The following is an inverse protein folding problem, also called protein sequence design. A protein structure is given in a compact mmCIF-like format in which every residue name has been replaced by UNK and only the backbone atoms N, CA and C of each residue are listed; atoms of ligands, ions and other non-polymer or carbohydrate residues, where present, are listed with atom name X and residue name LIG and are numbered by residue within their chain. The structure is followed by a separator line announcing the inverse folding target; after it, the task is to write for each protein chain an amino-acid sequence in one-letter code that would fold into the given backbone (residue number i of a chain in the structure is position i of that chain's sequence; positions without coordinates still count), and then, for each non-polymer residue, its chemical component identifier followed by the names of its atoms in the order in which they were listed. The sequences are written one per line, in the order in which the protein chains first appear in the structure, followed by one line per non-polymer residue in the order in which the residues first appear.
data_IF_064880308725
#
_entry.id   IF_064880308725
#
_cell.length_a   1.000
_cell.length_b   1.000
_cell.length_c   1.000
_cell.angle_alpha   90.00
_cell.angle_beta   90.00
_cell.angle_gamma   90.00
#
_symmetry.space_group_name_H-M   'P 1'
#
loop_
_entity.id
_entity.type
_entity.pdbx_description
1 polymer ?
#
# COMPACT_ATOMS: atom_id res chain seq x y z
N UNK A 1 -14.17 -22.47 -16.27
CA UNK A 1 -12.96 -22.08 -15.19
C UNK A 1 -13.78 -21.22 -14.12
N UNK A 2 -13.57 -21.35 -12.98
CA UNK A 2 -14.62 -20.57 -12.06
C UNK A 2 -13.54 -19.46 -11.72
N UNK A 3 -14.19 -18.24 -10.44
CA UNK A 3 -13.29 -16.90 -10.57
C UNK A 3 -13.23 -17.37 -9.24
N UNK A 4 -11.55 -16.45 -8.61
CA UNK A 4 -11.50 -16.03 -7.47
C UNK A 4 -11.52 -15.14 -6.37
N UNK A 5 -12.29 -15.06 -5.16
CA UNK A 5 -12.91 -14.08 -4.61
C UNK A 5 -12.33 -14.16 -3.30
N UNK A 6 -11.79 -12.84 -2.71
CA UNK A 6 -11.45 -12.63 -1.37
C UNK A 6 -9.66 -12.60 -2.39
N UNK A 7 -8.92 -11.47 -2.51
CA UNK A 7 -7.41 -11.21 -2.85
C UNK A 7 -7.37 -9.92 -2.19
N UNK A 8 -6.27 -10.39 -1.39
CA UNK A 8 -5.38 -8.78 -0.65
C UNK A 8 -4.29 -8.20 -1.17
N UNK A 9 -4.34 -7.39 -2.13
CA UNK A 9 -2.52 -7.08 -2.11
C UNK A 9 -2.28 -6.01 -1.23
N UNK A 10 -1.22 -6.50 -0.75
CA UNK A 10 -0.27 -5.64 -0.26
C UNK A 10 1.04 -5.12 -0.95
N UNK A 11 1.80 -3.78 -1.12
CA UNK A 11 2.65 -3.56 -1.96
C UNK A 11 3.91 -3.04 -0.67
N UNK A 12 5.34 -2.50 -1.25
CA UNK A 12 6.02 -1.75 -0.54
C UNK A 12 7.15 -1.40 -1.83
N UNK A 13 7.69 -0.03 -1.36
CA UNK A 13 8.70 0.32 -2.22
C UNK A 13 9.88 0.17 -1.71
N UNK A 14 10.85 0.06 -2.54
CA UNK A 14 12.46 -0.11 -1.62
C UNK A 14 12.90 1.05 -1.65
N UNK A 15 13.68 1.14 -0.71
CA UNK A 15 14.57 2.25 -0.32
C UNK A 15 15.66 2.84 -1.31
N UNK A 16 16.04 1.60 -1.72
CA UNK A 16 16.94 2.25 -2.97
C UNK A 16 16.44 2.76 -4.48
N UNK A 17 16.96 3.56 -4.97
CA UNK A 17 16.91 4.53 -6.26
C UNK A 17 18.35 3.74 -6.89
N UNK A 18 18.22 3.31 -8.33
CA UNK A 18 18.57 2.78 -9.32
C UNK A 18 19.15 4.67 -9.78
N UNK A 19 20.35 4.26 -10.52
CA UNK A 19 21.00 5.24 -11.08
C UNK A 19 19.89 6.46 -12.06
N UNK A 20 19.62 5.51 -12.89
CA UNK A 20 18.25 5.92 -13.51
C UNK A 20 16.88 6.37 -13.13
N UNK A 21 17.19 6.73 -11.93
CA UNK A 21 15.84 7.35 -11.08
C UNK A 21 14.72 6.80 -10.98
N UNK A 22 15.17 5.46 -11.18
CA UNK A 22 13.56 4.38 -11.11
C UNK A 22 13.62 3.47 -9.33
N UNK A 23 12.83 3.26 -9.00
CA UNK A 23 13.17 1.89 -7.89
C UNK A 23 12.00 1.05 -7.97
N UNK A 24 12.08 0.04 -7.17
CA UNK A 24 10.94 -1.52 -7.13
C UNK A 24 9.48 -0.73 -6.12
N UNK A 25 8.56 -1.22 -7.06
CA UNK A 25 7.63 -1.65 -6.07
C UNK A 25 7.02 -3.05 -6.00
N UNK A 26 7.43 -2.97 -4.98
CA UNK A 26 6.95 -5.35 -4.72
C UNK A 26 5.30 -4.98 -4.19
N UNK A 27 5.13 -6.13 -5.25
CA UNK A 27 3.69 -6.48 -4.90
C UNK A 27 3.53 -8.01 -3.99
N UNK A 28 2.66 -8.00 -3.29
CA UNK A 28 2.07 -9.70 -2.69
C UNK A 28 0.57 -9.55 -2.65
N UNK A 29 0.10 -10.25 -3.68
CA UNK A 29 -1.31 -10.90 -4.04
C UNK A 29 -1.64 -12.14 -3.17
N UNK A 30 -2.61 -12.36 -1.94
CA UNK A 30 -3.24 -13.52 -1.20
C UNK A 30 -4.38 -13.61 -1.06
N UNK A 31 -4.24 -15.22 -1.24
CA UNK A 31 -5.96 -15.50 -1.19
C UNK A 31 -6.66 -15.50 -2.64
N UNK A 32 -5.37 -15.82 -3.50
CA UNK A 32 -6.23 -16.02 -5.21
C UNK A 32 -6.43 -17.70 -4.99
N UNK A 33 -8.21 -17.68 -4.93
CA UNK A 33 -9.03 -18.86 -5.20
C UNK A 33 -8.76 -18.99 -6.46
N UNK A 34 -8.38 -20.32 -6.94
CA UNK A 34 -9.01 -21.16 -7.98
C UNK A 34 -9.34 -22.26 -7.96
N UNK A 35 -10.72 -22.50 -8.64
CA UNK A 35 -11.36 -23.90 -8.32
C UNK A 35 -11.97 -24.15 -10.01
N UNK A 36 -11.76 -25.18 -10.36
CA UNK A 36 -12.16 -25.90 -11.37
C UNK A 36 -14.06 -26.01 -11.23
N UNK A 37 -14.44 -25.18 -11.71
CA UNK A 37 -16.14 -25.09 -11.62
C UNK A 37 -16.65 -26.44 -12.17
N UNK A 38 -17.52 -26.84 -11.69
CA UNK A 38 -18.54 -28.16 -11.94
C UNK A 38 -19.33 -26.84 -12.24
N UNK A 39 -20.10 -27.09 -13.46
CA UNK A 39 -20.79 -26.48 -13.96
C UNK A 39 -22.80 -27.04 -13.71
N UNK A 40 -23.30 -25.84 -13.11
CA UNK A 40 -24.26 -25.79 -12.21
C UNK A 40 -24.87 -27.80 -11.72
N UNK A 41 -25.17 -27.83 -10.86
CA UNK A 41 -25.52 -28.93 -10.14
C UNK A 41 -27.83 -29.46 -10.83
N UNK A 42 -28.00 -28.25 -11.84
CA UNK A 42 -29.01 -28.23 -12.74
C UNK A 42 -28.37 -29.55 -14.11
N UNK A 43 -27.67 -29.35 -14.63
CA UNK A 43 -27.28 -29.66 -15.87
C UNK A 43 -26.80 -31.23 -15.83
N UNK A 44 -26.67 -31.66 -14.39
CA UNK A 44 -26.17 -32.96 -14.37
C UNK A 44 -26.58 -34.10 -15.03
N UNK A 45 -28.09 -34.04 -14.97
CA UNK A 45 -28.94 -35.20 -15.17
C UNK A 45 -28.85 -35.47 -16.69
N UNK A 46 -27.69 -35.08 -17.58
CA UNK A 46 -28.07 -35.62 -19.20
C UNK A 46 -27.14 -35.59 -20.11
N UNK A 47 -25.72 -35.20 -19.43
CA UNK A 47 -24.80 -35.09 -20.71
C UNK A 47 -23.49 -35.86 -19.75
N UNK A 48 -23.30 -37.01 -21.16
CA UNK A 48 -21.99 -38.07 -21.00
C UNK A 48 -20.58 -37.06 -20.60
N UNK A 49 -19.99 -37.05 -19.73
CA UNK A 49 -18.67 -36.45 -18.58
C UNK A 49 -18.29 -36.51 -19.88
N UNK A 50 -17.23 -35.32 -20.44
CA UNK A 50 -16.39 -35.37 -21.20
C UNK A 50 -15.00 -36.03 -20.26
N UNK A 51 -13.93 -36.84 -20.66
CA UNK A 51 -12.92 -37.89 -19.84
C UNK A 51 -12.05 -36.44 -19.40
N UNK A 52 -11.77 -35.23 -20.12
CA UNK A 52 -11.48 -34.05 -19.20
C UNK A 52 -11.50 -33.60 -18.15
N UNK A 53 -12.57 -33.84 -17.48
CA UNK A 53 -13.15 -33.00 -16.20
C UNK A 53 -12.05 -33.74 -14.70
N UNK A 54 -11.93 -34.82 -14.84
CA UNK A 54 -11.04 -36.12 -14.50
C UNK A 54 -9.44 -35.30 -14.14
N UNK A 55 -9.35 -34.76 -15.31
CA UNK A 55 -8.06 -34.27 -15.03
C UNK A 55 -7.23 -33.24 -14.38
N UNK A 56 -6.11 -33.31 -13.56
CA UNK A 56 -5.18 -31.78 -12.88
C UNK A 56 -5.38 -31.11 -13.68
N UNK A 57 -5.50 -29.90 -13.64
CA UNK A 57 -5.23 -28.79 -14.00
C UNK A 57 -3.91 -27.84 -13.23
N UNK A 58 -2.50 -28.00 -14.31
CA UNK A 58 -1.46 -27.50 -13.79
C UNK A 58 -1.24 -26.12 -14.75
N UNK A 59 -0.98 -25.08 -13.47
CA UNK A 59 0.29 -23.78 -14.20
C UNK A 59 0.93 -23.93 -14.69
N UNK A 60 1.13 -23.75 -16.14
CA UNK A 60 2.57 -24.13 -16.76
C UNK A 60 2.89 -22.41 -16.90
N UNK A 61 2.10 -21.16 -16.76
CA UNK A 61 2.89 -19.88 -16.53
C UNK A 61 2.02 -18.88 -16.38
N UNK A 62 2.60 -18.42 -15.72
CA UNK A 62 1.96 -17.13 -14.65
C UNK A 62 2.93 -16.25 -15.54
N UNK A 63 1.92 -14.80 -15.79
CA UNK A 63 2.19 -13.47 -16.34
C UNK A 63 1.09 -12.49 -15.60
N UNK A 64 1.85 -11.60 -14.61
CA UNK A 64 1.03 -10.28 -14.35
C UNK A 64 1.87 -9.07 -14.85
N UNK A 65 0.37 -8.15 -15.57
CA UNK A 65 0.67 -7.07 -15.46
C UNK A 65 -0.32 -6.28 -14.85
N UNK A 66 0.77 -4.75 -15.17
CA UNK A 66 -0.14 -3.53 -14.35
C UNK A 66 -0.53 -2.62 -15.34
N UNK A 67 -1.47 -1.94 -14.80
CA UNK A 67 -2.48 -0.80 -15.43
C UNK A 67 -1.45 0.66 -15.34
N UNK A 68 -1.33 0.85 -16.33
CA UNK A 68 -0.77 2.69 -16.47
C UNK A 68 -2.00 3.51 -17.00
N UNK A 69 -1.16 4.88 -16.56
CA UNK A 69 -1.88 6.13 -16.43
C UNK A 69 -2.47 6.39 -18.48
N UNK A 70 -1.68 5.98 -19.19
CA UNK A 70 -1.32 5.68 -20.35
C UNK A 70 -2.58 4.80 -21.26
N UNK A 71 -3.13 3.99 -19.99
CA UNK A 71 -4.67 3.08 -20.60
C UNK A 71 -3.87 1.69 -20.87
N UNK A 72 -2.72 1.58 -20.92
CA UNK A 72 -1.91 0.43 -21.40
C UNK A 72 -1.19 -0.49 -20.13
N UNK A 73 -1.16 -1.98 -20.42
CA UNK A 73 -1.15 -3.01 -19.68
C UNK A 73 0.76 -2.74 -19.82
N UNK A 74 1.08 -3.24 -18.67
CA UNK A 74 2.66 -3.58 -18.50
C UNK A 74 2.86 -5.06 -18.16
N UNK A 75 4.04 -5.34 -18.69
CA UNK A 75 4.22 -6.87 -17.62
C UNK A 75 5.35 -6.65 -16.72
N UNK A 76 5.03 -7.00 -15.50
CA UNK A 76 5.48 -7.23 -14.10
C UNK A 76 6.98 -7.83 -14.20
N UNK A 77 7.82 -7.97 -13.40
CA UNK A 77 9.28 -8.49 -13.16
C UNK A 77 9.09 -9.46 -12.25
N UNK A 78 9.96 -10.56 -11.89
CA UNK A 78 10.14 -12.04 -11.22
C UNK A 78 8.66 -11.94 -10.61
N UNK A 79 8.04 -12.71 -11.46
CA UNK A 79 6.62 -13.09 -10.46
C UNK A 79 6.96 -14.49 -10.20
N UNK A 80 6.31 -14.81 -9.21
CA UNK A 80 6.65 -15.66 -8.45
C UNK A 80 5.36 -16.58 -7.81
N UNK A 81 4.91 -17.67 -7.95
CA UNK A 81 3.52 -18.39 -7.04
C UNK A 81 4.11 -19.25 -5.70
N UNK A 82 3.00 -19.02 -5.05
CA UNK A 82 2.84 -20.70 -3.72
C UNK A 82 1.69 -20.66 -3.06
N UNK A 83 1.46 -21.46 -2.79
CA UNK A 83 0.31 -22.39 -1.99
C UNK A 83 0.53 -21.47 -1.02
N UNK A 84 -0.80 -21.90 -0.39
CA UNK A 84 -1.03 -21.02 1.26
C UNK A 84 -1.99 -22.08 1.32
N UNK A 85 -2.00 -22.91 2.48
CA UNK A 85 -3.20 -24.14 3.01
C UNK A 85 -4.02 -22.77 4.08
N UNK A 86 -3.59 -21.98 4.78
CA UNK A 86 -3.54 -21.66 6.07
C UNK A 86 -3.35 -20.01 5.86
N UNK A 87 -4.15 -19.18 5.93
CA UNK A 87 -4.49 -17.91 5.79
C UNK A 87 -3.28 -17.51 6.45
N UNK A 88 -3.10 -17.69 6.87
CA UNK A 88 -1.48 -16.96 8.45
C UNK A 88 -0.41 -17.50 7.68
N UNK A 89 -0.32 -18.84 6.98
CA UNK A 89 0.69 -19.26 6.84
C UNK A 89 2.02 -18.52 6.03
N UNK A 90 3.13 -18.50 6.04
CA UNK A 90 4.23 -17.86 5.75
C UNK A 90 4.33 -18.61 4.11
N UNK A 91 4.18 -18.51 2.67
CA UNK A 91 3.94 -18.73 1.54
C UNK A 91 5.71 -19.20 1.43
N UNK A 92 5.87 -20.43 1.22
CA UNK A 92 7.06 -21.19 0.34
C UNK A 92 6.84 -20.60 -0.76
N UNK A 93 7.58 -19.87 -1.40
CA UNK A 93 8.51 -19.35 -2.70
C UNK A 93 8.96 -20.39 -3.52
N UNK A 94 8.62 -20.60 -4.59
CA UNK A 94 9.17 -22.56 -4.45
C UNK A 94 9.50 -21.94 -6.06
N UNK A 95 10.88 -21.85 -6.54
CA UNK A 95 11.12 -21.30 -7.51
C UNK A 95 11.07 -21.56 -9.22
N UNK A 96 9.80 -23.09 -9.23
CA UNK A 96 10.25 -23.52 -10.57
C UNK A 96 8.63 -24.48 -10.32
N UNK A 97 7.57 -23.69 -9.67
CA UNK A 97 6.43 -24.45 -9.48
C UNK A 97 5.61 -24.76 -11.52
N UNK A 98 5.06 -26.36 -11.06
CA UNK A 98 4.33 -26.28 -11.63
C UNK A 98 3.39 -27.03 -10.80
N UNK A 99 1.60 -25.82 -10.40
CA UNK A 99 1.24 -25.93 -9.20
C UNK A 99 0.10 -26.65 -9.61
N UNK A 100 -0.94 -27.88 -9.22
CA UNK A 100 -1.45 -28.79 -9.70
C UNK A 100 -2.42 -28.18 -8.83
N UNK A 101 -3.73 -27.91 -9.48
CA UNK A 101 -5.01 -28.26 -8.88
C UNK A 101 -5.81 -29.43 -9.18
N UNK A 102 -6.27 -29.83 -8.46
CA UNK A 102 -6.80 -31.20 -8.54
C UNK A 102 -8.50 -31.00 -8.76
N UNK A 103 -9.35 -32.02 -9.16
CA UNK A 103 -10.59 -31.49 -8.92
C UNK A 103 -11.31 -31.40 -7.83
N UNK A 104 -12.14 -31.01 -7.59
CA UNK A 104 -12.72 -30.92 -6.72
C UNK A 104 -12.33 -29.67 -5.48
N UNK A 105 -10.80 -29.65 -5.40
CA UNK A 105 -10.00 -28.76 -4.33
C UNK A 105 -10.07 -27.47 -4.55
N UNK A 106 -10.58 -26.80 -3.73
CA UNK A 106 -10.40 -25.53 -3.91
C UNK A 106 -8.69 -25.19 -3.44
N UNK A 107 -7.88 -24.54 -4.12
CA UNK A 107 -6.64 -24.13 -3.90
C UNK A 107 -6.32 -22.52 -4.00
N UNK A 108 -6.15 -22.25 -2.34
CA UNK A 108 -5.58 -20.40 -2.40
C UNK A 108 -4.15 -20.53 -2.81
N UNK A 109 -3.74 -19.30 -3.06
CA UNK A 109 -2.49 -18.98 -3.89
C UNK A 109 -2.05 -17.23 -3.18
N UNK A 110 -0.48 -17.70 -3.45
CA UNK A 110 0.11 -16.38 -3.22
C UNK A 110 1.17 -15.72 -4.81
N UNK A 111 0.54 -14.80 -5.30
CA UNK A 111 1.26 -14.13 -6.07
C UNK A 111 2.62 -12.81 -5.84
N UNK A 112 3.94 -12.82 -6.03
CA UNK A 112 4.44 -11.95 -5.45
C UNK A 112 4.90 -11.40 -6.84
N UNK A 113 5.41 -10.17 -6.92
CA UNK A 113 6.58 -9.66 -7.92
C UNK A 113 6.95 -8.31 -7.65
N UNK A 114 7.43 -7.47 -8.85
CA UNK A 114 8.06 -6.31 -8.71
C UNK A 114 7.71 -5.36 -10.10
N UNK A 115 7.36 -4.21 -9.91
CA UNK A 115 7.37 -3.49 -11.29
C UNK A 115 8.45 -2.00 -10.64
N UNK A 116 9.38 -1.46 -11.53
CA UNK A 116 10.06 -0.07 -12.09
C UNK A 116 9.19 0.85 -11.70
N UNK A 117 9.29 1.88 -11.06
CA UNK A 117 8.67 3.30 -10.97
C UNK A 117 9.67 3.89 -11.21
N UNK A 118 9.70 5.06 -11.81
CA UNK A 118 10.07 6.02 -11.78
C UNK A 118 9.96 7.20 -10.78
N UNK A 119 11.02 7.96 -10.48
CA UNK A 119 10.53 8.86 -9.18
C UNK A 119 11.59 7.92 -7.88
N UNK A 120 11.22 9.24 -6.59
CA UNK A 120 11.70 8.59 -5.10
C UNK A 120 10.91 7.72 -4.37
N UNK A 121 11.34 6.91 -4.08
CA UNK A 121 10.31 5.88 -2.75
C UNK A 121 10.04 6.86 -1.84
N UNK A 122 8.63 6.25 -0.97
CA UNK A 122 8.31 7.05 0.35
C UNK A 122 9.41 6.95 1.19
N UNK A 123 9.58 8.33 1.64
CA UNK A 123 10.63 8.80 2.64
C UNK A 123 10.47 7.71 4.14
N UNK A 124 9.33 7.13 4.46
CA UNK A 124 8.84 6.38 5.81
C UNK A 124 8.74 4.75 5.25
N UNK A 125 8.29 4.29 6.40
CA UNK A 125 7.56 3.12 6.48
C UNK A 125 5.93 3.46 6.31
N UNK A 126 5.47 3.97 6.77
CA UNK A 126 3.88 4.24 6.31
C UNK A 126 3.25 4.64 4.73
N UNK A 127 4.41 5.99 4.37
CA UNK A 127 4.26 5.98 2.57
C UNK A 127 4.85 4.97 2.09
N UNK A 128 6.03 4.10 2.80
CA UNK A 128 6.25 3.48 1.24
C UNK A 128 5.59 1.64 1.20
N UNK A 129 4.57 1.37 2.26
CA UNK A 129 3.46 0.64 1.88
C UNK A 129 2.59 0.69 1.06
N UNK A 130 2.29 2.22 0.74
CA UNK A 130 1.57 2.42 -0.83
C UNK A 130 2.06 2.04 -2.17
N UNK A 131 1.39 1.82 -2.81
CA UNK A 131 1.24 2.58 -4.25
C UNK A 131 1.72 3.57 -4.95
N UNK A 132 3.06 4.11 -4.93
CA UNK A 132 3.68 4.95 -5.38
C UNK A 132 2.60 5.72 -6.13
N UNK A 133 2.80 7.42 -6.10
CA UNK A 133 1.62 8.29 -6.80
C UNK A 133 2.07 8.10 -8.49
N UNK A 134 2.80 7.53 -8.88
CA UNK A 134 3.43 7.83 -10.38
C UNK A 134 2.72 6.34 -11.06
N UNK A 135 1.59 5.74 -10.36
CA UNK A 135 0.91 4.28 -10.67
C UNK A 135 -0.62 5.49 -10.63
N UNK A 136 -0.91 4.45 -11.53
CA UNK A 136 -2.51 4.89 -11.89
C UNK A 136 -3.43 4.26 -10.36
N UNK A 137 -4.81 4.64 -10.15
CA UNK A 137 -5.69 4.68 -8.89
C UNK A 137 -7.32 4.50 -9.35
N UNK A 138 -7.25 3.22 -9.25
CA UNK A 138 -6.90 2.59 -8.52
C UNK A 138 -5.90 1.56 -8.80
N UNK A 139 -4.58 0.94 -7.89
CA UNK A 139 -3.70 0.41 -8.73
C UNK A 139 -4.51 -0.97 -9.23
N UNK A 140 -4.31 -1.46 -10.86
CA UNK A 140 -4.69 -2.62 -11.15
C UNK A 140 -3.90 -3.41 -11.62
N UNK A 141 -3.97 -4.99 -10.88
CA UNK A 141 -3.02 -5.87 -11.36
C UNK A 141 -3.99 -7.26 -12.07
N UNK A 142 -3.36 -7.07 -13.85
CA UNK A 142 -4.19 -8.42 -13.91
C UNK A 142 -3.35 -9.76 -14.40
N UNK A 143 -3.77 -10.36 -13.91
CA UNK A 143 -3.09 -12.01 -13.54
C UNK A 143 -3.42 -12.87 -14.84
N UNK A 144 -2.63 -13.69 -15.72
CA UNK A 144 -3.00 -14.42 -16.71
C UNK A 144 -2.37 -15.67 -16.19
N UNK A 145 -2.94 -16.50 -16.11
CA UNK A 145 -2.40 -18.05 -16.03
C UNK A 145 -3.22 -18.88 -17.25
N UNK A 146 -2.05 -19.68 -17.88
CA UNK A 146 -2.10 -20.66 -18.40
C UNK A 146 -1.54 -22.12 -17.96
N UNK A 147 -2.88 -22.89 -18.57
CA UNK A 147 -2.74 -24.29 -17.77
C UNK A 147 -1.95 -25.06 -18.81
N UNK A 148 -1.68 -26.27 -18.33
CA UNK A 148 -1.20 -27.81 -19.39
C UNK A 148 -2.15 -27.80 -20.44
N UNK A 149 -3.16 -27.59 -20.88
CA UNK A 149 -3.86 -27.52 -22.11
C UNK A 149 -3.58 -26.34 -23.18
N UNK A 150 -3.42 -25.62 -22.59
CA UNK A 150 -2.87 -24.00 -22.90
C UNK A 150 -4.38 -22.87 -23.35
N UNK A 151 -5.33 -23.47 -22.09
CA UNK A 151 -6.29 -22.64 -21.97
C UNK A 151 -5.74 -21.56 -21.20
N UNK A 152 -6.12 -20.19 -21.44
CA UNK A 152 -5.97 -19.16 -20.51
C UNK A 152 -7.31 -18.75 -19.61
N UNK A 153 -6.69 -18.08 -18.06
CA UNK A 153 -8.26 -17.46 -17.40
C UNK A 153 -7.07 -15.93 -17.10
N UNK A 154 -8.06 -15.04 -16.76
CA UNK A 154 -7.24 -14.24 -16.14
C UNK A 154 -8.06 -13.60 -15.29
N UNK A 155 -7.41 -12.65 -14.14
CA UNK A 155 -8.37 -11.88 -13.08
C UNK A 155 -7.74 -10.73 -12.56
N UNK A 156 -8.53 -9.68 -12.63
CA UNK A 156 -8.07 -8.72 -12.67
C UNK A 156 -7.89 -7.97 -11.15
N UNK A 157 -7.06 -7.57 -10.19
CA UNK A 157 -7.22 -6.89 -8.66
C UNK A 157 -7.12 -6.16 -9.02
N UNK A 158 -7.63 -5.20 -7.88
CA UNK A 158 -7.70 -3.68 -7.61
C UNK A 158 -6.95 -3.07 -6.04
N UNK A 159 -6.11 -2.30 -6.20
CA UNK A 159 -5.62 -2.04 -4.36
C UNK A 159 -6.46 -0.19 -5.01
N UNK A 160 -6.52 -0.26 -3.62
CA UNK A 160 -6.64 1.21 -3.31
C UNK A 160 -5.57 1.63 -2.26
N UNK A 161 -4.67 2.83 -2.22
CA UNK A 161 -4.48 3.39 -1.15
C UNK A 161 -5.08 3.57 0.11
N UNK A 162 -4.74 2.99 1.17
CA UNK A 162 -5.27 3.55 2.37
C UNK A 162 -5.35 5.19 2.74
N UNK A 163 -5.87 5.71 3.55
CA UNK A 163 -5.60 7.35 3.85
C UNK A 163 -3.96 7.37 4.21
N UNK A 164 -3.74 8.66 3.87
CA UNK A 164 -2.39 8.97 4.74
C UNK A 164 -3.01 9.71 6.57
N UNK A 165 -2.31 8.84 7.39
CA UNK A 165 -2.45 9.55 8.70
C UNK A 165 -1.94 10.86 8.94
N UNK A 166 -2.22 11.78 8.07
CA UNK A 166 -1.70 13.17 8.28
C UNK A 166 -1.84 13.82 9.70
N UNK A 167 -1.04 14.39 10.37
CA UNK A 167 -1.08 14.54 11.98
C UNK A 167 -2.20 16.02 11.70
N UNK A 168 -2.67 15.84 12.95
CA UNK A 168 -3.91 16.54 13.18
C UNK A 168 -3.93 17.83 14.80
N UNK A 169 -4.54 18.54 15.08
CA UNK A 169 -4.56 19.41 16.14
C UNK A 169 -4.70 18.09 17.13
N UNK A 170 -6.10 17.61 16.93
CA UNK A 170 -6.76 16.43 18.19
C UNK A 170 -5.29 15.58 18.04
N UNK A 171 -4.40 14.76 16.92
CA UNK A 171 -3.78 13.49 17.28
C UNK A 171 -2.62 14.13 17.77
N UNK A 172 -1.91 15.29 17.56
CA UNK A 172 -1.12 16.36 18.16
C UNK A 172 -1.18 16.97 19.46
N UNK A 173 -2.17 16.79 20.03
CA UNK A 173 -2.05 17.26 21.83
C UNK A 173 -2.74 15.59 22.27
N UNK A 174 -3.15 14.95 21.62
CA UNK A 174 -3.34 13.58 22.40
C UNK A 174 -1.99 12.79 22.25
N UNK A 175 -0.71 12.81 21.55
CA UNK A 175 0.25 12.10 21.42
C UNK A 175 1.51 12.88 22.55
N UNK A 176 1.00 14.49 22.73
CA UNK A 176 1.64 15.49 23.79
C UNK A 176 0.91 15.68 24.79
N UNK A 177 -0.14 15.11 25.17
CA UNK A 177 -0.70 15.34 26.34
C UNK A 177 -0.19 15.87 27.85
N UNK A 178 0.54 15.07 27.80
CA UNK A 178 1.44 15.22 29.40
C UNK A 178 2.53 16.66 29.51
N UNK A 179 2.79 16.98 27.86
CA UNK A 179 3.55 18.24 28.09
C UNK A 179 3.02 19.09 27.81
N UNK A 180 1.72 19.34 27.43
CA UNK A 180 1.25 20.50 26.56
C UNK A 180 0.14 20.76 27.83
N UNK A 181 0.14 21.77 28.13
CA UNK A 181 -0.69 22.89 29.52
C UNK A 181 -1.87 23.67 28.44
N UNK A 182 -1.64 24.08 26.96
CA UNK A 182 -2.49 24.77 26.36
C UNK A 182 -1.99 25.12 25.33
N UNK A 183 -2.53 24.50 24.11
CA UNK A 183 -2.28 24.69 22.40
C UNK A 183 -3.22 25.74 21.96
N UNK A 184 -1.86 26.79 21.92
CA UNK A 184 -2.45 28.28 21.40
C UNK A 184 -2.59 28.36 19.55
N UNK A 185 -2.24 27.14 18.92
CA UNK A 185 -2.23 27.56 17.67
C UNK A 185 -1.24 26.39 16.90
N UNK A 186 -2.28 25.70 15.99
CA UNK A 186 -1.75 24.76 15.09
C UNK A 186 -1.93 25.11 13.55
N UNK A 187 -1.41 24.96 12.95
CA UNK A 187 -0.65 25.40 11.41
C UNK A 187 -0.21 24.40 10.87
N UNK A 188 -0.68 23.91 9.66
CA UNK A 188 -0.37 22.89 8.87
C UNK A 188 -0.90 23.77 7.16
N UNK A 189 0.34 22.63 6.34
CA UNK A 189 -0.07 22.51 4.76
C UNK A 189 0.59 20.89 4.67
N UNK A 190 -0.05 20.62 3.44
CA UNK A 190 -0.20 19.03 2.88
C UNK A 190 0.95 19.47 1.60
N UNK A 191 1.88 18.51 1.62
CA UNK A 191 3.04 18.59 1.00
C UNK A 191 2.28 17.71 -0.07
N UNK A 192 1.71 17.80 -1.17
CA UNK A 192 1.15 17.07 -2.47
C UNK A 192 1.83 15.73 -3.29
N UNK A 193 3.60 16.49 -2.80
CA UNK A 193 4.69 15.68 -3.78
C UNK A 193 5.18 15.25 -3.13
N UNK A 194 5.54 14.92 -1.44
CA UNK A 194 6.05 14.26 -0.58
C UNK A 194 5.01 13.47 -0.14
N UNK A 195 3.47 13.41 -0.43
CA UNK A 195 3.07 12.63 0.75
C UNK A 195 2.78 13.07 2.43
N UNK A 196 3.13 14.41 2.55
CA UNK A 196 3.25 14.82 3.80
C UNK A 196 2.11 15.66 4.42
N UNK A 197 2.24 15.81 5.81
CA UNK A 197 1.60 17.12 6.01
C UNK A 197 3.05 17.89 7.12
N UNK A 198 3.16 18.86 6.84
CA UNK A 198 3.97 19.93 7.56
C UNK A 198 3.44 20.69 8.37
N UNK A 199 3.40 20.68 9.62
CA UNK A 199 3.28 21.42 10.57
C UNK A 199 3.81 22.40 11.71
N UNK A 200 3.21 23.32 12.23
CA UNK A 200 3.74 24.01 13.09
C UNK A 200 3.05 24.46 13.99
N UNK A 201 3.06 23.85 15.60
CA UNK A 201 2.20 23.95 16.88
C UNK A 201 2.76 24.76 17.67
N UNK A 202 2.14 26.23 17.94
CA UNK A 202 2.51 26.90 19.10
C UNK A 202 1.67 26.53 20.38
N UNK A 203 2.26 26.54 22.08
CA UNK A 203 1.42 26.14 22.98
C UNK A 203 2.49 26.33 23.72
N UNK A 204 1.63 26.50 24.95
CA UNK A 204 1.88 26.65 26.69
C UNK A 204 2.41 24.86 27.12
N UNK A 205 3.58 24.74 27.43
CA UNK A 205 3.88 23.85 28.16
C UNK A 205 3.70 23.61 29.83
N UNK A 206 3.70 22.40 30.44
CA UNK A 206 3.48 22.29 31.82
C UNK A 206 4.37 23.18 32.68
N UNK A 207 5.44 24.08 32.41
CA UNK A 207 6.36 24.34 32.94
C UNK A 207 6.04 26.27 32.53
N UNK A 208 4.92 26.38 32.11
CA UNK A 208 4.74 27.81 31.19
C UNK A 208 5.56 28.65 30.85
N UNK A 209 6.06 27.72 29.90
CA UNK A 209 7.07 28.56 28.66
C UNK A 209 6.43 28.09 27.21
N UNK A 210 6.82 29.32 26.18
CA UNK A 210 5.87 28.92 25.21
C UNK A 210 6.69 28.14 24.23
N UNK A 211 6.31 26.86 23.75
CA UNK A 211 6.93 26.01 22.99
C UNK A 211 6.58 26.36 21.18
N UNK A 212 7.27 26.43 20.59
CA UNK A 212 6.99 26.70 18.91
C UNK A 212 7.73 25.44 18.61
N UNK A 213 6.89 23.93 17.50
CA UNK A 213 7.14 23.19 17.44
C UNK A 213 6.81 23.06 16.02
N UNK A 214 7.67 22.55 15.13
CA UNK A 214 7.29 22.01 13.82
C UNK A 214 8.61 20.86 13.27
N UNK A 215 7.29 19.87 13.68
CA UNK A 215 7.83 18.62 13.02
C UNK A 215 8.40 17.19 14.35
N UNK A 216 9.26 16.46 14.14
CA UNK A 216 9.65 15.65 15.45
C UNK A 216 10.86 16.67 15.53
N UNK A 217 11.82 17.15 14.67
CA UNK A 217 13.14 17.42 15.05
C UNK A 217 13.00 19.16 15.51
N UNK A 218 12.38 19.52 15.25
CA UNK A 218 12.15 21.05 15.38
C UNK A 218 11.38 21.64 16.63
N UNK A 219 12.17 22.21 17.88
CA UNK A 219 11.42 22.97 18.62
C UNK A 219 12.10 23.62 19.69
N UNK A 220 11.36 25.13 19.48
CA UNK A 220 11.98 26.41 20.18
C UNK A 220 11.05 26.45 21.40
N UNK A 221 11.83 26.61 22.52
CA UNK A 221 10.82 26.84 23.89
C UNK A 221 11.59 28.47 24.03
N UNK A 222 10.51 29.01 24.37
CA UNK A 222 10.85 30.34 24.75
C UNK A 222 10.47 31.19 26.74
N UNK A 223 11.14 31.06 27.37
CA UNK A 223 10.95 31.08 28.69
C UNK A 223 10.38 32.47 29.14
N UNK A 224 9.18 32.52 30.35
CA UNK A 224 9.08 34.16 30.65
C UNK A 224 9.35 35.10 30.65
N UNK A 225 10.97 34.97 30.75
CA UNK A 225 11.36 36.53 30.33
C UNK A 225 11.61 37.07 28.97
N UNK A 226 11.95 35.28 28.07
CA UNK A 226 11.92 36.19 26.79
C UNK A 226 10.35 36.54 26.11
N UNK A 227 9.62 35.79 26.94
CA UNK A 227 7.88 36.17 26.45
C UNK A 227 7.87 37.74 26.55
N UNK A 228 8.39 37.88 27.99
CA UNK A 228 7.99 39.39 28.40
C UNK A 228 8.99 40.72 27.99
N UNK A 229 9.82 39.97 27.16
CA UNK A 229 10.65 41.18 26.24
C UNK A 229 10.15 41.40 25.08
N UNK A 230 9.52 40.43 24.38
CA UNK A 230 8.80 40.17 23.01
C UNK A 230 8.13 41.57 23.34
N UNK A 231 7.10 41.08 24.73
CA UNK A 231 5.60 41.66 25.00
C UNK A 231 6.04 43.37 24.77
N UNK A 232 7.05 43.74 25.31
CA UNK A 232 7.27 45.06 25.71
C UNK A 232 7.99 45.49 24.21
N UNK A 233 8.86 45.01 23.65
CA UNK A 233 8.89 45.47 22.20
C UNK A 233 7.80 46.00 21.39
N UNK A 234 7.12 44.84 21.13
CA UNK A 234 6.00 44.87 20.55
C UNK A 234 5.29 46.03 20.94
N UNK A 235 4.91 46.33 22.22
CA UNK A 235 4.48 47.52 22.51
C UNK A 235 4.95 48.84 22.42
N UNK A 236 5.97 48.83 22.75
CA UNK A 236 7.03 50.04 21.98
C UNK A 236 7.09 50.26 20.26
N UNK A 237 6.62 49.17 19.79
CA UNK A 237 6.65 49.34 17.99
C UNK A 237 5.16 49.84 17.91
N UNK A 238 4.36 49.50 18.50
CA UNK A 238 2.72 49.90 18.25
C UNK A 238 3.27 51.59 18.49
N UNK A 239 3.57 51.70 19.43
CA UNK A 239 3.63 53.56 19.88
C UNK A 239 3.88 53.65 18.67
N UNK A 240 4.81 54.15 17.73
CA UNK A 240 4.69 54.77 16.72
C UNK A 240 4.36 54.70 15.45
N UNK A 241 2.66 54.84 15.60
CA UNK A 241 2.00 55.04 14.20
C UNK A 241 1.16 56.34 14.36
#
# INVERSE_FOLDING_TARGET
MAYGSTNTVTSYQDLRVSDDGTFLQHFVITHINFSKQLTDASDVLLQEHPAYIDKPISVVKLIVFYHADNGSWYECEDIDIASITLRNQEPMWLADSLINIEPDKLVSFAIKGYLRVKGKPGRDNATRKRIHKNLSQPFQLKIVITDNFNKQCSLIVEQLNKPLEYDTSESFVKYNQSSINNLLAFVYADDCNDDERVFMAIYIDKEHQLVIKSGHSYSITLGRKNIRTMEFEAKQNQTTE
#
